data_IF_545224052771
#
_entry.id   IF_545224052771
#
_cell.length_a   1.000
_cell.length_b   1.000
_cell.length_c   1.000
_cell.angle_alpha   90.00
_cell.angle_beta   90.00
_cell.angle_gamma   90.00
#
_symmetry.space_group_name_H-M   'P 1'
#
loop_
_entity.id
_entity.type
_entity.pdbx_description
1 polymer ?
#
# COMPACT_ATOMS: atom_id res chain seq x y z
N UNK A 1 -2.68 -15.43 -41.63
CA UNK A 1 -3.95 -14.26 -41.17
C UNK A 1 -4.80 -15.14 -40.32
N UNK A 2 -4.61 -14.77 -39.20
CA UNK A 2 -5.50 -15.24 -37.70
C UNK A 2 -7.00 -15.64 -38.43
N UNK A 3 -7.41 -16.84 -38.65
CA UNK A 3 -8.65 -17.07 -38.66
C UNK A 3 -9.68 -17.02 -38.17
N UNK A 4 -10.99 -15.98 -38.10
CA UNK A 4 -11.83 -15.89 -37.23
C UNK A 4 -12.28 -17.17 -36.45
N UNK A 5 -12.28 -17.99 -37.24
CA UNK A 5 -12.70 -19.11 -36.46
C UNK A 5 -11.77 -20.59 -36.38
N UNK A 6 -10.80 -20.61 -36.10
CA UNK A 6 -10.04 -21.82 -35.86
C UNK A 6 -10.27 -23.06 -35.63
N UNK A 7 -10.73 -24.13 -36.62
CA UNK A 7 -10.48 -25.55 -36.35
C UNK A 7 -9.45 -26.23 -35.40
N UNK A 8 -9.93 -26.75 -34.38
CA UNK A 8 -9.11 -27.80 -33.48
C UNK A 8 -9.31 -28.95 -33.16
N UNK A 9 -8.78 -30.13 -33.44
CA UNK A 9 -9.43 -31.11 -33.39
C UNK A 9 -8.27 -31.47 -31.28
N UNK A 10 -9.46 -32.06 -30.76
CA UNK A 10 -8.76 -32.54 -29.70
C UNK A 10 -9.40 -34.05 -29.58
N UNK A 11 -8.57 -35.00 -28.97
CA UNK A 11 -8.46 -36.17 -28.42
C UNK A 11 -9.27 -36.03 -27.14
N UNK A 12 -10.24 -36.38 -26.75
CA UNK A 12 -10.22 -36.89 -25.44
C UNK A 12 -10.45 -37.99 -24.82
N UNK A 13 -10.49 -38.21 -23.12
CA UNK A 13 -10.59 -40.04 -22.73
C UNK A 13 -12.13 -39.89 -22.90
N UNK A 14 -12.90 -41.19 -22.99
CA UNK A 14 -14.01 -41.70 -23.07
C UNK A 14 -14.89 -41.12 -21.78
N UNK A 15 -14.47 -40.98 -20.80
CA UNK A 15 -15.17 -40.73 -19.77
C UNK A 15 -15.42 -39.14 -19.83
N UNK A 16 -14.62 -38.26 -20.36
CA UNK A 16 -14.58 -37.15 -20.58
C UNK A 16 -15.63 -36.36 -21.65
N UNK A 17 -15.63 -37.40 -22.80
CA UNK A 17 -16.38 -37.45 -24.34
C UNK A 17 -18.13 -37.59 -24.09
N UNK A 18 -17.89 -38.53 -23.03
CA UNK A 18 -19.58 -38.78 -22.32
C UNK A 18 -20.37 -37.47 -21.69
N UNK A 19 -19.01 -37.03 -20.88
CA UNK A 19 -19.68 -35.90 -19.84
C UNK A 19 -20.01 -34.86 -20.77
N UNK A 20 -19.25 -34.87 -22.17
CA UNK A 20 -19.58 -33.47 -22.97
C UNK A 20 -20.84 -33.98 -23.94
N UNK A 21 -21.33 -35.02 -24.23
CA UNK A 21 -22.85 -35.32 -25.03
C UNK A 21 -23.63 -35.04 -24.00
N UNK A 22 -23.63 -35.77 -22.78
CA UNK A 22 -24.60 -35.39 -21.67
C UNK A 22 -24.93 -33.95 -21.22
N UNK A 23 -23.82 -33.32 -21.14
CA UNK A 23 -23.85 -31.91 -21.15
C UNK A 23 -24.30 -31.21 -22.25
N UNK A 24 -24.24 -31.40 -23.95
CA UNK A 24 -24.47 -31.15 -24.99
C UNK A 24 -26.24 -31.12 -24.93
N UNK A 25 -26.92 -32.30 -24.69
CA UNK A 25 -28.01 -32.75 -24.36
C UNK A 25 -29.34 -32.70 -23.61
N UNK A 26 -28.41 -32.08 -22.21
CA UNK A 26 -28.82 -31.52 -21.26
C UNK A 26 -29.70 -30.15 -21.42
N UNK A 27 -28.27 -29.40 -22.13
CA UNK A 27 -28.72 -27.88 -22.66
C UNK A 27 -28.93 -28.01 -24.01
N UNK A 28 -29.35 -28.96 -24.43
CA UNK A 28 -30.46 -28.49 -26.28
C UNK A 28 -29.64 -28.54 -27.05
N UNK A 29 -28.15 -28.69 -27.60
CA UNK A 29 -26.89 -27.81 -28.04
C UNK A 29 -27.16 -28.72 -29.46
N UNK A 30 -27.02 -27.97 -30.45
CA UNK A 30 -27.56 -29.37 -31.51
C UNK A 30 -25.82 -29.46 -32.05
N UNK A 31 -24.85 -28.52 -31.33
CA UNK A 31 -23.19 -29.54 -31.70
C UNK A 31 -22.50 -29.58 -30.74
N UNK A 32 -21.64 -30.60 -30.78
CA UNK A 32 -20.74 -30.60 -29.51
C UNK A 32 -19.63 -29.81 -29.41
N UNK A 33 -19.74 -29.20 -30.94
CA UNK A 33 -18.33 -27.72 -30.74
C UNK A 33 -19.22 -26.94 -30.24
N UNK A 34 -20.48 -26.70 -30.02
CA UNK A 34 -21.12 -25.53 -29.07
C UNK A 34 -21.33 -25.72 -27.72
N UNK A 35 -21.61 -27.40 -27.47
CA UNK A 35 -21.61 -27.38 -25.96
C UNK A 35 -19.77 -27.22 -25.59
N UNK A 36 -18.80 -27.73 -26.09
CA UNK A 36 -17.61 -27.71 -25.87
C UNK A 36 -16.88 -26.27 -25.66
N UNK A 37 -17.31 -25.31 -26.72
CA UNK A 37 -17.17 -23.56 -26.33
C UNK A 37 -17.75 -23.24 -25.14
N UNK A 38 -19.01 -23.64 -24.41
CA UNK A 38 -19.64 -22.77 -23.67
C UNK A 38 -18.64 -23.40 -22.52
N UNK A 39 -18.62 -24.63 -22.36
CA UNK A 39 -17.58 -25.17 -21.43
C UNK A 39 -16.62 -24.60 -21.12
N UNK A 40 -15.87 -24.29 -22.33
CA UNK A 40 -14.51 -23.20 -21.84
C UNK A 40 -15.14 -21.73 -21.82
N UNK A 41 -15.67 -21.34 -22.15
CA UNK A 41 -16.09 -19.87 -22.00
C UNK A 41 -16.36 -19.98 -20.37
N UNK A 42 -17.30 -20.72 -19.68
CA UNK A 42 -17.81 -20.67 -18.51
C UNK A 42 -16.34 -21.02 -17.62
N UNK A 43 -15.19 -21.87 -18.05
CA UNK A 43 -13.84 -22.10 -17.47
C UNK A 43 -13.28 -20.32 -17.19
N UNK A 44 -13.36 -20.05 -18.53
CA UNK A 44 -12.60 -19.00 -18.61
C UNK A 44 -13.17 -17.74 -18.03
N UNK A 45 -14.74 -17.44 -17.80
CA UNK A 45 -15.90 -16.49 -17.37
C UNK A 45 -14.86 -17.03 -15.42
N UNK A 46 -14.55 -17.96 -15.13
CA UNK A 46 -14.34 -18.36 -13.25
C UNK A 46 -12.91 -17.83 -12.95
N UNK A 47 -12.54 -18.37 -14.26
CA UNK A 47 -10.73 -17.76 -14.31
C UNK A 47 -10.60 -16.39 -13.89
N UNK A 48 -11.12 -15.75 -14.82
CA UNK A 48 -11.03 -14.34 -15.08
C UNK A 48 -11.71 -13.41 -13.36
N UNK A 49 -12.67 -13.66 -13.11
CA UNK A 49 -13.41 -13.86 -11.59
C UNK A 49 -12.39 -13.76 -10.89
N UNK A 50 -12.17 -15.25 -10.40
CA UNK A 50 -10.36 -15.69 -9.49
C UNK A 50 -9.56 -14.42 -9.54
N UNK A 51 -9.19 -14.12 -10.77
CA UNK A 51 -7.78 -13.44 -10.56
C UNK A 51 -8.34 -11.82 -10.26
N UNK A 52 -9.51 -11.25 -10.57
CA UNK A 52 -10.10 -10.12 -9.74
C UNK A 52 -10.17 -9.95 -8.73
N UNK A 53 -10.61 -11.11 -7.97
CA UNK A 53 -10.90 -11.35 -6.38
C UNK A 53 -9.56 -11.46 -6.02
N UNK A 54 -8.22 -11.95 -6.13
CA UNK A 54 -6.91 -12.47 -6.43
C UNK A 54 -6.40 -10.75 -6.05
N UNK A 55 -6.32 -9.99 -7.62
CA UNK A 55 -6.02 -8.83 -7.51
C UNK A 55 -6.45 -7.71 -6.65
N UNK A 56 -7.74 -7.61 -5.83
CA UNK A 56 -8.53 -6.81 -5.08
C UNK A 56 -7.49 -7.29 -3.63
N UNK A 57 -7.68 -8.73 -3.09
CA UNK A 57 -7.15 -9.24 -2.15
C UNK A 57 -5.73 -8.56 -1.82
N UNK A 58 -5.02 -8.41 -3.02
CA UNK A 58 -3.49 -7.96 -2.87
C UNK A 58 -3.16 -6.87 -3.10
N UNK A 59 -4.38 -6.10 -3.51
CA UNK A 59 -4.12 -4.64 -3.41
C UNK A 59 -4.97 -3.80 -2.34
N UNK A 60 -5.84 -4.72 -1.20
CA UNK A 60 -5.99 -4.38 -0.25
C UNK A 60 -5.20 -4.89 0.90
N UNK A 61 -4.43 -5.43 0.80
CA UNK A 61 -3.07 -6.22 1.28
C UNK A 61 -1.83 -5.00 1.35
N UNK A 62 -1.55 -4.67 0.30
CA UNK A 62 -0.80 -3.27 -0.14
C UNK A 62 -1.61 -1.82 0.58
N UNK A 63 -2.17 -2.05 0.68
CA UNK A 63 -3.20 -0.61 1.03
C UNK A 63 -3.01 -0.98 2.54
N UNK A 64 -2.86 -1.87 3.18
CA UNK A 64 -2.92 -1.82 4.34
C UNK A 64 -1.50 -1.72 5.44
N UNK A 65 -0.61 -2.21 4.78
CA UNK A 65 0.63 -2.26 4.59
C UNK A 65 1.11 -0.84 4.59
N UNK A 66 0.78 0.09 3.68
CA UNK A 66 1.33 1.16 3.15
C UNK A 66 0.50 2.30 4.53
N UNK A 67 -0.76 1.95 5.06
CA UNK A 67 -1.06 2.76 5.93
C UNK A 67 -0.22 2.17 7.59
N UNK A 68 0.06 0.78 7.45
CA UNK A 68 1.01 0.85 8.73
C UNK A 68 2.40 1.64 8.68
N UNK A 69 3.00 1.27 7.52
CA UNK A 69 4.13 2.29 6.78
C UNK A 69 3.91 4.04 7.46
N UNK A 70 2.63 4.42 6.98
CA UNK A 70 3.08 5.99 7.28
C UNK A 70 2.52 6.21 8.69
N UNK A 71 1.84 5.28 9.38
CA UNK A 71 1.80 5.69 10.70
C UNK A 71 3.06 5.67 11.41
N UNK A 72 3.47 4.50 10.71
CA UNK A 72 5.44 4.44 11.77
C UNK A 72 6.06 6.07 10.91
N UNK A 73 5.89 6.79 9.69
CA UNK A 73 6.78 7.84 9.36
C UNK A 73 6.37 8.96 10.35
N UNK A 74 5.20 9.31 10.55
CA UNK A 74 3.77 9.85 11.45
C UNK A 74 4.61 9.81 12.85
N UNK A 75 4.93 8.97 13.41
CA UNK A 75 4.89 8.88 14.45
C UNK A 75 6.49 9.49 14.71
N UNK A 76 7.75 8.54 13.81
CA UNK A 76 8.44 9.05 13.63
C UNK A 76 9.02 10.68 13.45
N UNK A 77 8.12 11.11 12.42
CA UNK A 77 7.95 12.88 12.46
C UNK A 77 7.68 13.53 13.76
N UNK A 78 6.33 13.18 14.36
CA UNK A 78 6.43 13.35 15.80
C UNK A 78 6.92 13.65 16.66
N UNK A 79 8.19 12.50 16.62
CA UNK A 79 9.07 12.79 17.94
C UNK A 79 10.48 13.01 17.87
N UNK A 80 10.70 13.74 16.10
CA UNK A 80 11.60 14.57 15.54
C UNK A 80 11.17 16.31 16.28
N UNK A 81 10.02 16.27 15.83
CA UNK A 81 9.27 17.70 16.15
C UNK A 81 9.30 17.83 17.60
N UNK A 82 9.51 17.10 18.45
CA UNK A 82 9.03 16.95 19.77
C UNK A 82 10.76 17.35 20.17
N UNK A 83 11.73 16.49 19.58
CA UNK A 83 13.43 16.82 19.84
C UNK A 83 13.28 18.30 19.63
N UNK A 84 13.03 19.02 18.61
CA UNK A 84 13.21 20.01 18.58
C UNK A 84 12.87 21.09 18.76
N UNK A 85 11.61 20.81 19.72
CA UNK A 85 11.47 22.12 20.66
C UNK A 85 11.98 21.82 21.69
N UNK A 86 12.12 20.63 22.42
CA UNK A 86 13.10 20.56 23.48
C UNK A 86 14.44 21.07 23.55
N UNK A 87 15.29 21.05 22.08
CA UNK A 87 16.51 21.84 21.81
C UNK A 87 15.95 23.61 21.70
N UNK A 88 14.98 24.18 21.04
CA UNK A 88 14.57 25.46 20.93
C UNK A 88 14.61 25.92 22.76
N UNK A 89 13.81 24.71 23.23
CA UNK A 89 13.52 25.56 24.94
C UNK A 89 14.85 25.35 25.90
N UNK A 90 16.12 24.67 25.21
CA UNK A 90 17.19 24.41 25.66
C UNK A 90 18.75 25.78 25.46
N UNK A 91 17.82 25.95 24.25
CA UNK A 91 19.21 27.19 23.46
C UNK A 91 18.24 28.38 23.60
N UNK A 92 16.97 28.99 24.20
CA UNK A 92 16.57 29.60 24.42
C UNK A 92 16.46 30.15 26.10
N UNK A 93 16.22 28.99 26.94
CA UNK A 93 16.73 28.89 28.08
C UNK A 93 18.73 29.37 28.22
N UNK A 94 19.48 29.05 28.02
CA UNK A 94 20.87 29.24 27.63
C UNK A 94 21.11 30.77 27.09
N UNK A 95 20.79 31.31 26.19
CA UNK A 95 20.48 32.65 25.70
C UNK A 95 19.99 33.29 26.69
N UNK A 96 19.29 33.37 27.37
CA UNK A 96 18.17 33.99 28.92
C UNK A 96 18.93 34.02 29.89
N UNK A 97 20.23 32.96 30.12
CA UNK A 97 21.18 33.20 31.21
C UNK A 97 21.75 33.82 30.88
N UNK A 98 23.00 33.61 29.44
CA UNK A 98 23.63 34.33 29.26
C UNK A 98 23.61 35.86 29.20
N UNK A 99 22.42 36.47 28.69
CA UNK A 99 22.25 37.95 29.33
C UNK A 99 21.58 38.35 30.47
N UNK A 100 21.56 37.26 31.40
CA UNK A 100 21.29 37.72 33.05
C UNK A 100 23.17 37.76 33.58
N UNK A 101 23.53 37.04 33.08
CA UNK A 101 24.96 36.67 33.46
C UNK A 101 25.59 37.91 33.24
N UNK A 102 25.64 38.41 31.78
CA UNK A 102 26.32 39.51 31.06
C UNK A 102 25.71 41.15 31.67
N UNK A 103 24.66 40.74 31.91
CA UNK A 103 23.79 41.93 32.71
C UNK A 103 24.34 41.90 34.18
N UNK A 104 24.65 41.51 35.19
CA UNK A 104 25.34 41.34 36.55
C UNK A 104 26.73 41.82 36.05
N UNK A 105 27.62 41.27 35.54
CA UNK A 105 28.55 41.85 35.09
C UNK A 105 29.04 42.98 34.80
N UNK A 106 27.60 43.51 33.96
CA UNK A 106 27.94 44.77 33.25
C UNK A 106 27.77 45.38 34.64
N UNK A 107 26.65 44.90 35.52
CA UNK A 107 26.32 46.22 36.28
C UNK A 107 27.35 46.27 37.97
N UNK A 108 28.08 45.05 37.94
CA UNK A 108 29.54 44.53 38.50
C UNK A 108 30.65 46.28 38.83
N UNK A 109 30.41 46.13 37.41
CA UNK A 109 31.87 46.92 36.72
C UNK A 109 31.25 48.45 36.81
N UNK A 110 29.91 48.43 36.95
CA UNK A 110 29.93 50.31 36.98
C UNK A 110 29.70 50.42 38.63
N UNK A 111 29.44 49.69 39.39
CA UNK A 111 29.83 49.58 41.05
C UNK A 111 30.88 49.92 41.63
N UNK A 112 31.78 49.35 41.02
CA UNK A 112 33.33 49.29 41.58
C UNK A 112 33.69 50.32 40.95
N UNK A 113 33.37 50.97 39.90
CA UNK A 113 34.28 52.08 39.61
C UNK A 113 33.59 53.37 40.25
N UNK A 114 32.14 53.74 40.88
CA UNK A 114 31.55 54.18 41.77
C UNK A 114 32.01 54.25 43.14
N UNK A 115 32.93 53.42 43.62
CA UNK A 115 33.05 53.65 44.65
C UNK A 115 34.42 53.57 44.61
N UNK A 116 35.36 54.12 43.77
CA UNK A 116 37.16 54.79 43.77
C UNK A 116 37.02 55.85 43.06
N UNK A 117 36.20 56.34 43.12
CA UNK A 117 35.74 58.18 43.15
C UNK A 117 35.42 58.97 44.33
#
# INVERSE_FOLDING_TARGET
MPTSRPRLTVYLDEAVYEQLIEYQENLGFKTLSKAANEVLKEYFDMLAVREKEEEKETLANVKRELGVIRSEFDQRIEALEEKLRRLERRMSARISNCYRNLSKCKYSIVFFDTQLS
#
